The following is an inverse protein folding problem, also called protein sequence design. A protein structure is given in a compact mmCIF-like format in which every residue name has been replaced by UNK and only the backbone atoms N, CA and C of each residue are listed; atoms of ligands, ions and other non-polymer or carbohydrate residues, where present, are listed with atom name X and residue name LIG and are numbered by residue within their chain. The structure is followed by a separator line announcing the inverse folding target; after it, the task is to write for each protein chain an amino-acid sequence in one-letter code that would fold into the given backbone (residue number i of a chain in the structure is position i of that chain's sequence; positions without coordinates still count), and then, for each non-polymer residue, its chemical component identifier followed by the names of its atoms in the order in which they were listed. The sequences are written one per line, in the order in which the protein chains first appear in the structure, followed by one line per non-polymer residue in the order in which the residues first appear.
data_IF_039174902903
#
_entry.id   IF_039174902903
#
_cell.length_a   1.000
_cell.length_b   1.000
_cell.length_c   1.000
_cell.angle_alpha   90.00
_cell.angle_beta   90.00
_cell.angle_gamma   90.00
#
_symmetry.space_group_name_H-M   'P 1'
#
loop_
_entity.id
_entity.type
_entity.pdbx_description
1 polymer ?
#
# COMPACT_ATOMS: atom_id res chain seq x y z
N UNK A 1 0.72 3.56 21.48
CA UNK A 1 -0.27 5.18 21.75
C UNK A 1 -1.94 4.57 22.02
N UNK A 2 -1.79 5.15 23.47
CA UNK A 2 -3.79 4.87 24.06
C UNK A 2 -4.08 6.60 24.39
N UNK A 3 -4.86 6.69 24.32
CA UNK A 3 -5.49 8.20 24.94
C UNK A 3 -4.57 8.78 26.12
N UNK A 4 -4.13 7.93 27.26
CA UNK A 4 -3.46 8.12 28.07
C UNK A 4 -2.03 8.78 27.38
N UNK A 5 -1.55 8.38 26.81
CA UNK A 5 -0.18 8.27 25.89
C UNK A 5 -0.35 9.16 25.08
N UNK A 6 -1.53 9.27 24.31
CA UNK A 6 -1.77 10.93 23.86
C UNK A 6 -1.68 11.78 24.56
N UNK A 7 -2.27 12.32 25.20
CA UNK A 7 -2.24 13.26 26.20
C UNK A 7 -1.05 13.70 26.79
N UNK A 8 -0.58 12.42 27.09
CA UNK A 8 1.22 12.69 27.91
C UNK A 8 1.69 13.27 26.29
N UNK A 9 1.64 12.72 24.99
CA UNK A 9 2.89 13.09 24.56
C UNK A 9 2.49 14.61 24.25
N UNK A 10 1.10 15.18 23.92
CA UNK A 10 0.69 16.35 23.53
C UNK A 10 1.16 17.23 24.68
N UNK A 11 1.24 16.83 26.31
CA UNK A 11 1.88 17.55 26.69
C UNK A 11 3.35 17.96 27.02
N UNK A 12 4.18 16.99 26.60
CA UNK A 12 5.68 17.02 26.46
C UNK A 12 5.94 17.78 25.53
N UNK A 13 5.26 18.05 23.96
CA UNK A 13 5.77 18.27 23.22
C UNK A 13 5.37 20.02 22.89
N UNK A 14 4.45 20.83 23.65
CA UNK A 14 3.73 21.66 23.41
C UNK A 14 3.98 22.44 24.76
N UNK A 15 4.36 21.97 25.55
CA UNK A 15 4.43 22.67 27.39
C UNK A 15 2.84 22.50 27.70
N UNK A 16 2.39 22.25 27.20
CA UNK A 16 0.54 22.30 27.87
C UNK A 16 1.02 21.35 29.17
N UNK A 17 -0.09 22.02 30.07
CA UNK A 17 -0.78 21.39 31.54
C UNK A 17 -1.16 20.25 31.22
N UNK A 18 -1.39 19.08 32.06
CA UNK A 18 -2.02 17.96 32.02
C UNK A 18 -3.54 17.99 31.28
N UNK A 19 -4.29 18.64 32.22
CA UNK A 19 -5.47 19.69 32.40
C UNK A 19 -5.79 19.78 30.89
N UNK A 20 -5.22 21.06 30.08
CA UNK A 20 -5.79 21.38 29.08
C UNK A 20 -4.95 20.56 27.80
N UNK A 21 -4.14 19.33 28.09
CA UNK A 21 -3.82 18.15 26.99
C UNK A 21 -5.26 17.46 27.16
N UNK A 22 -5.66 17.41 28.34
CA UNK A 22 -7.20 16.18 28.48
C UNK A 22 -8.33 16.99 27.45
N UNK A 23 -8.25 18.24 27.98
CA UNK A 23 -9.24 19.28 27.52
C UNK A 23 -9.01 19.49 25.73
N UNK A 24 -7.89 19.64 25.28
CA UNK A 24 -7.93 19.46 23.89
C UNK A 24 -8.05 18.24 23.27
N UNK A 25 -7.74 17.17 23.49
CA UNK A 25 -8.09 15.77 23.06
C UNK A 25 -9.47 15.39 23.29
N UNK A 26 -10.42 15.66 24.33
CA UNK A 26 -11.67 15.06 24.36
C UNK A 26 -12.70 16.62 23.70
N UNK A 27 -11.87 17.77 23.28
CA UNK A 27 -12.84 18.77 22.56
C UNK A 27 -12.69 17.74 21.20
N UNK A 28 -11.33 17.61 20.64
CA UNK A 28 -11.21 17.29 19.10
C UNK A 28 -12.27 16.15 19.30
N UNK A 29 -12.27 14.77 19.64
CA UNK A 29 -12.83 13.37 19.41
C UNK A 29 -14.59 14.04 19.74
N UNK A 30 -15.13 15.02 20.67
CA UNK A 30 -16.29 15.90 20.24
C UNK A 30 -16.68 15.85 19.50
N UNK A 31 -15.91 17.10 19.06
CA UNK A 31 -16.14 18.03 17.41
C UNK A 31 -16.33 17.03 16.32
N UNK A 32 -15.50 15.85 16.13
CA UNK A 32 -15.42 14.90 15.21
C UNK A 32 -17.25 14.53 15.35
N UNK A 33 -17.12 13.65 16.46
CA UNK A 33 -18.12 12.54 16.31
C UNK A 33 -19.62 13.28 16.08
N UNK A 34 -19.87 14.85 16.86
CA UNK A 34 -20.97 15.82 16.28
C UNK A 34 -21.03 15.96 14.64
N UNK A 35 -20.14 15.58 14.26
CA UNK A 35 -19.80 16.15 13.09
C UNK A 35 -20.55 15.21 11.72
N UNK A 36 -19.59 13.90 12.49
CA UNK A 36 -20.41 12.24 11.79
C UNK A 36 -21.95 12.35 11.46
N UNK A 37 -22.17 12.57 13.38
CA UNK A 37 -23.38 12.29 13.83
C UNK A 37 -24.75 12.91 12.84
N UNK A 38 -24.01 14.68 12.62
CA UNK A 38 -24.99 15.49 11.46
C UNK A 38 -24.77 15.02 10.49
N UNK A 39 -23.99 13.85 9.64
CA UNK A 39 -24.00 13.25 8.67
C UNK A 39 -22.16 14.08 7.90
N UNK A 40 -22.10 14.81 8.50
CA UNK A 40 -20.85 15.98 7.94
C UNK A 40 -19.88 14.98 7.38
N UNK A 41 -18.55 15.33 7.01
CA UNK A 41 -17.60 14.92 6.40
C UNK A 41 -16.47 15.38 7.07
N UNK A 42 -15.63 14.69 7.81
CA UNK A 42 -14.71 15.42 8.90
C UNK A 42 -13.53 15.17 7.76
N UNK A 43 -12.12 16.35 7.18
CA UNK A 43 -11.50 15.72 6.74
C UNK A 43 -10.45 16.75 7.10
N UNK A 44 -8.77 15.56 7.72
CA UNK A 44 -7.53 16.15 8.05
C UNK A 44 -6.50 15.96 7.06
N UNK A 45 -6.32 17.09 6.31
CA UNK A 45 -5.58 17.04 5.20
C UNK A 45 -4.26 16.26 5.52
N UNK A 46 -3.81 15.43 4.66
CA UNK A 46 -2.42 14.76 4.57
C UNK A 46 -2.81 13.26 5.82
N UNK A 47 -3.80 13.52 6.71
CA UNK A 47 -4.04 12.20 7.46
C UNK A 47 -5.49 11.69 6.76
N UNK A 48 -6.44 11.99 7.10
CA UNK A 48 -7.93 11.31 6.53
C UNK A 48 -8.78 11.97 6.15
N UNK A 49 -10.28 11.40 5.69
CA UNK A 49 -11.64 11.42 5.80
C UNK A 49 -12.19 10.78 6.18
N UNK A 50 -13.03 11.27 7.45
CA UNK A 50 -14.29 10.23 7.40
C UNK A 50 -15.01 10.67 6.78
N UNK A 51 -16.21 9.92 7.32
CA UNK A 51 -17.40 10.10 6.38
C UNK A 51 -18.78 9.23 6.68
N UNK A 52 -20.13 9.48 7.00
CA UNK A 52 -20.96 8.31 7.61
C UNK A 52 -21.10 7.67 6.06
N UNK A 53 -21.07 6.41 5.80
CA UNK A 53 -21.52 5.19 4.63
C UNK A 53 -23.02 4.33 4.40
N UNK A 54 -23.64 5.09 4.29
CA UNK A 54 -24.97 3.90 4.32
C UNK A 54 -24.56 3.18 3.88
N UNK A 55 -25.46 1.70 4.04
CA UNK A 55 -25.21 0.21 3.97
C UNK A 55 -26.40 -0.42 3.90
N UNK A 56 -26.66 -1.00 2.92
CA UNK A 56 -28.35 -1.56 2.04
C UNK A 56 -28.06 -2.80 3.39
N UNK A 57 -29.50 -3.33 3.31
CA UNK A 57 -29.67 -4.08 4.23
C UNK A 57 -29.46 -5.85 3.08
N UNK A 58 -28.97 -6.65 4.09
CA UNK A 58 -28.38 -7.49 3.55
C UNK A 58 -28.50 -8.95 4.09
N UNK A 59 -28.23 -10.16 3.70
CA UNK A 59 -28.98 -11.26 4.54
C UNK A 59 -27.50 -11.63 4.88
N UNK A 60 -27.63 -11.58 6.28
CA UNK A 60 -26.59 -12.99 7.23
C UNK A 60 -26.31 -13.63 7.58
N UNK A 61 -25.59 -14.27 8.19
CA UNK A 61 -26.23 -15.73 8.81
C UNK A 61 -26.08 -15.46 10.79
N UNK A 62 -26.73 -16.13 11.10
CA UNK A 62 -26.62 -15.80 13.06
C UNK A 62 -24.98 -16.76 13.18
N UNK A 63 -24.20 -16.62 13.94
CA UNK A 63 -23.05 -17.15 14.52
C UNK A 63 -23.05 -18.48 15.09
N UNK A 64 -24.32 -18.70 16.25
CA UNK A 64 -24.17 -19.59 16.94
C UNK A 64 -25.42 -20.44 16.01
N UNK A 65 -26.42 -20.16 15.42
CA UNK A 65 -27.35 -21.27 14.55
C UNK A 65 -27.62 -21.47 13.79
N UNK A 66 -26.58 -20.60 12.71
CA UNK A 66 -26.68 -20.61 11.51
C UNK A 66 -27.60 -20.20 10.15
N UNK A 67 -28.40 -19.60 10.88
CA UNK A 67 -29.93 -19.45 10.57
C UNK A 67 -29.48 -18.09 9.70
N UNK A 68 -30.51 -18.36 8.57
CA UNK A 68 -30.31 -16.68 7.50
C UNK A 68 -31.18 -15.65 8.93
N UNK A 69 -30.97 -14.82 8.67
CA UNK A 69 -31.27 -13.39 9.61
C UNK A 69 -30.81 -12.22 8.71
N UNK A 70 -32.08 -11.57 8.51
CA UNK A 70 -31.89 -10.35 7.29
C UNK A 70 -31.53 -9.04 8.26
N UNK A 71 -30.40 -8.55 7.77
CA UNK A 71 -29.86 -7.23 8.70
C UNK A 71 -30.53 -6.09 7.96
N UNK A 72 -30.64 -5.34 8.92
CA UNK A 72 -31.16 -4.01 8.51
C UNK A 72 -30.76 -2.89 7.40
N UNK A 73 -30.95 -2.15 6.97
CA UNK A 73 -29.73 -0.82 6.48
C UNK A 73 -29.37 -0.16 7.58
N UNK A 74 -27.93 0.64 7.21
CA UNK A 74 -26.93 1.38 8.79
C UNK A 74 -26.13 2.18 8.12
N UNK A 75 -26.26 2.90 9.36
CA UNK A 75 -25.40 4.34 8.89
C UNK A 75 -23.92 4.15 9.57
N UNK A 76 -22.51 4.16 9.05
CA UNK A 76 -21.72 3.66 9.73
C UNK A 76 -20.08 4.81 9.24
N UNK A 77 -19.56 4.98 9.86
CA UNK A 77 -18.77 5.94 9.87
C UNK A 77 -17.46 5.20 8.78
N UNK A 78 -16.86 5.57 7.98
CA UNK A 78 -15.81 5.22 7.14
C UNK A 78 -14.95 5.95 6.90
N UNK A 79 -13.63 5.56 7.63
CA UNK A 79 -12.49 5.82 7.72
C UNK A 79 -11.66 5.90 6.05
N UNK A 80 -10.84 6.76 5.31
CA UNK A 80 -10.55 6.91 4.69
C UNK A 80 -9.03 6.87 4.75
N UNK A 81 -7.90 6.49 4.85
CA UNK A 81 -6.64 7.03 5.31
C UNK A 81 -6.42 7.82 4.03
N UNK A 82 -5.72 9.04 4.44
CA UNK A 82 -4.67 9.59 3.59
C UNK A 82 -3.79 9.24 2.84
N UNK A 83 -3.29 9.76 1.62
CA UNK A 83 -1.93 9.31 1.02
C UNK A 83 -0.83 9.75 1.99
N UNK A 84 -0.18 10.26 2.76
CA UNK A 84 0.59 10.49 3.42
C UNK A 84 0.84 9.86 4.40
N UNK A 85 -0.31 9.51 5.00
CA UNK A 85 -0.93 8.80 6.55
C UNK A 85 -0.37 6.76 5.38
N UNK A 86 -1.18 6.95 4.50
CA UNK A 86 -0.14 5.58 3.87
C UNK A 86 0.81 5.50 3.85
N UNK A 87 1.85 6.20 3.10
CA UNK A 87 3.29 6.14 2.82
C UNK A 87 3.96 6.54 3.81
N UNK A 88 3.69 7.02 5.30
CA UNK A 88 4.29 7.10 6.52
C UNK A 88 4.03 5.65 7.01
N UNK A 89 3.30 5.06 7.40
CA UNK A 89 2.97 3.63 7.50
C UNK A 89 3.69 2.80 6.65
N UNK A 90 3.30 2.84 5.48
CA UNK A 90 3.69 1.27 4.20
C UNK A 90 5.10 1.86 3.94
N UNK A 91 5.93 1.06 4.69
CA UNK A 91 7.61 0.97 4.21
C UNK A 91 7.86 0.78 3.12
N UNK A 92 6.94 0.27 2.18
CA UNK A 92 6.91 -0.05 0.95
C UNK A 92 5.87 0.92 -0.20
N UNK A 93 5.56 2.12 -0.11
CA UNK A 93 5.38 2.91 -0.82
C UNK A 93 6.39 3.91 -1.47
N UNK A 94 7.36 4.00 -2.00
CA UNK A 94 8.39 4.78 -2.15
C UNK A 94 7.47 5.94 -2.88
N UNK A 95 7.65 6.86 -2.14
CA UNK A 95 7.15 8.65 -2.05
C UNK A 95 8.70 8.72 -3.09
N UNK A 96 8.56 9.39 -4.58
CA UNK A 96 9.51 9.73 -5.38
C UNK A 96 11.28 10.02 -4.40
N UNK A 97 11.52 10.81 -3.16
CA UNK A 97 12.25 11.48 -2.70
C UNK A 97 13.07 11.34 -1.95
N UNK A 98 12.58 10.39 -0.59
CA UNK A 98 13.27 9.76 0.55
C UNK A 98 12.65 8.76 1.39
N UNK A 99 14.00 7.79 0.78
CA UNK A 99 14.16 6.37 1.51
C UNK A 99 15.73 6.63 2.08
N UNK A 100 16.40 6.35 2.94
CA UNK A 100 17.39 6.59 3.76
C UNK A 100 17.98 4.75 3.72
N UNK A 101 17.18 3.69 3.31
CA UNK A 101 17.32 2.57 2.75
C UNK A 101 16.97 2.39 1.11
N UNK A 102 18.04 2.66 0.20
CA UNK A 102 17.92 2.99 -1.19
C UNK A 102 17.32 2.39 -2.00
N UNK A 103 16.32 2.48 -2.18
CA UNK A 103 15.57 1.68 -3.54
C UNK A 103 16.68 1.30 -4.71
N UNK A 104 17.51 0.67 -4.86
CA UNK A 104 19.01 0.58 -5.36
C UNK A 104 18.50 0.87 -6.99
N UNK A 105 18.67 2.13 -7.38
CA UNK A 105 18.73 2.45 -8.85
C UNK A 105 19.21 1.20 -9.83
N UNK A 106 19.00 1.31 -10.97
CA UNK A 106 19.33 0.80 -12.24
C UNK A 106 21.14 1.04 -12.26
N UNK A 107 21.42 2.55 -12.05
CA UNK A 107 22.57 3.05 -11.91
C UNK A 107 23.87 2.22 -10.56
N UNK A 108 22.88 2.80 -9.32
CA UNK A 108 23.71 2.03 -7.96
C UNK A 108 23.70 0.86 -8.54
N UNK A 109 22.85 0.06 -8.94
CA UNK A 109 23.46 -1.94 -8.87
C UNK A 109 24.22 -1.94 -10.15
N UNK A 110 24.49 -1.28 -10.97
CA UNK A 110 25.77 -1.09 -12.15
C UNK A 110 27.13 -0.95 -11.62
N UNK A 111 26.88 0.72 -10.70
CA UNK A 111 28.27 0.88 -9.68
C UNK A 111 28.22 -0.10 -8.75
N UNK A 112 27.40 -0.84 -7.91
CA UNK A 112 27.46 -2.05 -6.58
C UNK A 112 28.66 -2.90 -7.55
N UNK A 113 27.68 -3.62 -9.10
CA UNK A 113 28.41 -4.97 -9.82
C UNK A 113 30.04 -4.66 -9.54
N UNK A 114 29.78 -3.17 -10.44
CA UNK A 114 31.35 -3.32 -11.30
C UNK A 114 32.67 -2.68 -9.94
N UNK A 115 32.05 -2.19 -8.66
CA UNK A 115 33.15 -2.23 -7.44
C UNK A 115 33.05 -4.00 -6.81
N UNK A 116 32.10 -4.80 -6.83
CA UNK A 116 32.18 -5.86 -5.82
C UNK A 116 32.70 -7.02 -6.95
N UNK A 117 32.86 -7.26 -8.37
CA UNK A 117 33.07 -7.73 -9.07
C UNK A 117 34.42 -7.13 -9.58
N UNK A 118 34.96 -5.81 -9.16
CA UNK A 118 36.24 -5.72 -9.95
C UNK A 118 36.54 -5.40 -11.48
N UNK A 119 35.16 -4.48 -12.07
CA UNK A 119 34.91 -4.65 -13.56
C UNK A 119 34.63 -3.35 -14.15
N UNK A 120 34.78 -2.83 -15.04
CA UNK A 120 33.94 -1.39 -15.82
C UNK A 120 32.63 -1.56 -15.60
N UNK A 121 31.94 -0.18 -15.54
CA UNK A 121 30.79 0.16 -15.00
C UNK A 121 30.09 -0.31 -16.44
N UNK A 122 30.77 -0.03 -17.54
CA UNK A 122 29.92 -0.30 -18.95
C UNK A 122 29.43 -2.07 -19.17
N UNK A 123 30.98 -2.49 -18.67
CA UNK A 123 30.73 -4.16 -18.55
C UNK A 123 29.26 -4.96 -18.17
N UNK A 124 29.30 -3.77 -16.33
CA UNK A 124 28.11 -4.72 -15.72
C UNK A 124 26.49 -4.11 -16.39
N UNK A 125 27.03 -2.51 -17.00
CA UNK A 125 25.68 -2.18 -17.69
C UNK A 125 25.08 -3.60 -18.86
N UNK A 126 26.22 -3.71 -19.33
CA UNK A 126 26.11 -4.27 -21.26
C UNK A 126 25.75 -6.10 -20.62
N UNK A 127 26.02 -6.42 -19.65
CA UNK A 127 25.67 -7.68 -19.39
C UNK A 127 23.60 -7.21 -18.25
N UNK A 128 23.76 -6.28 -17.69
CA UNK A 128 22.10 -6.06 -17.28
C UNK A 128 20.95 -5.91 -18.65
N UNK A 129 22.01 -5.58 -19.35
CA UNK A 129 21.22 -5.56 -20.74
C UNK A 129 20.96 -6.15 -21.68
N UNK A 130 21.89 -7.10 -21.30
CA UNK A 130 21.75 -8.56 -21.88
C UNK A 130 20.81 -9.60 -21.77
N UNK A 131 20.13 -9.05 -20.28
CA UNK A 131 19.47 -9.84 -19.35
C UNK A 131 18.04 -9.77 -19.62
N UNK A 132 18.20 -8.19 -20.43
CA UNK A 132 16.80 -7.21 -20.38
C UNK A 132 16.43 -8.06 -21.98
N UNK A 133 17.53 -8.01 -23.05
CA UNK A 133 17.24 -8.29 -24.48
C UNK A 133 16.74 -9.78 -24.31
N UNK A 134 17.16 -10.94 -23.67
CA UNK A 134 16.87 -11.98 -23.23
C UNK A 134 15.37 -12.22 -23.06
N UNK A 135 14.33 -11.41 -22.24
CA UNK A 135 13.51 -11.15 -21.81
C UNK A 135 12.26 -10.66 -23.01
N UNK A 136 13.07 -10.23 -24.41
CA UNK A 136 12.05 -9.55 -25.58
C UNK A 136 11.29 -10.60 -26.34
N UNK A 137 11.44 -11.85 -26.41
CA UNK A 137 10.84 -12.41 -26.78
C UNK A 137 9.32 -13.03 -26.20
N UNK A 138 8.38 -13.91 -26.63
CA UNK A 138 7.02 -14.32 -26.11
C UNK A 138 7.35 -15.32 -25.73
N UNK A 139 7.30 -15.55 -24.44
CA UNK A 139 7.78 -17.26 -24.01
C UNK A 139 9.42 -17.66 -23.53
N UNK A 140 10.10 -16.68 -23.69
CA UNK A 140 11.38 -16.55 -22.83
C UNK A 140 11.59 -16.78 -21.31
N UNK A 141 13.06 -17.29 -21.44
CA UNK A 141 13.45 -16.90 -20.09
C UNK A 141 14.50 -16.71 -19.98
N UNK A 142 15.03 -16.13 -18.63
CA UNK A 142 16.47 -16.32 -18.51
C UNK A 142 16.61 -16.31 -16.73
N UNK A 143 17.88 -17.73 -16.78
CA UNK A 143 17.90 -18.19 -15.37
C UNK A 143 19.18 -17.96 -15.54
N UNK A 144 18.96 -17.29 -13.97
CA UNK A 144 20.61 -17.71 -13.39
C UNK A 144 20.33 -17.92 -11.90
N UNK A 145 21.31 -18.95 -11.87
CA UNK A 145 21.73 -20.65 -11.40
C UNK A 145 21.79 -19.02 -10.16
N UNK A 146 21.49 -20.22 -8.93
CA UNK A 146 21.44 -19.58 -7.70
C UNK A 146 20.92 -18.09 -7.35
N UNK A 147 20.52 -17.52 -7.84
CA UNK A 147 19.34 -16.29 -8.00
C UNK A 147 18.02 -16.59 -8.38
N UNK A 148 17.74 -16.57 -9.53
CA UNK A 148 16.67 -17.42 -10.15
C UNK A 148 15.86 -17.19 -11.64
N UNK A 149 14.38 -17.15 -11.90
CA UNK A 149 14.52 -17.06 -13.06
C UNK A 149 13.03 -15.94 -13.44
N UNK A 150 13.55 -15.74 -14.63
CA UNK A 150 12.73 -14.67 -15.01
C UNK A 150 11.93 -15.20 -16.49
N UNK A 151 11.02 -14.91 -16.42
CA UNK A 151 9.94 -15.98 -17.84
C UNK A 151 9.20 -14.17 -18.05
N UNK A 152 9.25 -14.34 -19.40
CA UNK A 152 8.28 -13.60 -20.21
C UNK A 152 6.85 -14.22 -20.83
N UNK A 153 6.01 -13.93 -19.75
CA UNK A 153 4.31 -14.91 -20.00
C UNK A 153 3.49 -13.97 -20.51
N UNK A 154 2.69 -14.57 -21.73
CA UNK A 154 1.71 -14.10 -22.22
C UNK A 154 0.49 -14.16 -21.01
N UNK A 155 -0.07 -12.99 -20.85
CA UNK A 155 -1.21 -12.46 -20.40
C UNK A 155 -2.36 -12.16 -21.42
N UNK A 156 -3.52 -14.07 -21.54
CA UNK A 156 -4.24 -14.11 -22.68
C UNK A 156 -5.73 -12.20 -22.14
N UNK A 157 -6.41 -12.10 -23.40
CA UNK A 157 -6.96 -11.24 -22.95
C UNK A 157 -8.40 -11.84 -21.90
N UNK A 158 -8.58 -11.21 -21.02
CA UNK A 158 -9.35 -11.17 -19.91
C UNK A 158 -10.50 -10.42 -19.23
N UNK A 159 -11.78 -10.66 -18.47
CA UNK A 159 -12.39 -9.73 -18.05
C UNK A 159 -11.51 -9.73 -16.76
N UNK A 160 -11.67 -8.68 -16.46
CA UNK A 160 -11.16 -7.69 -14.88
C UNK A 160 -12.63 -7.41 -14.64
N UNK A 161 -12.25 -6.82 -12.85
CA UNK A 161 -13.33 -5.60 -12.03
C UNK A 161 -12.21 -4.02 -12.36
N UNK A 162 -12.81 -3.26 -12.14
CA UNK A 162 -12.06 -1.84 -11.84
C UNK A 162 -11.95 -1.77 -10.33
N UNK A 163 -11.31 -1.42 -9.62
CA UNK A 163 -10.79 -1.84 -8.46
C UNK A 163 -11.78 -0.28 -7.89
N UNK A 164 -12.10 0.48 -8.41
CA UNK A 164 -12.72 1.31 -8.06
C UNK A 164 -14.11 1.82 -8.01
N UNK A 165 -15.01 0.99 -8.95
CA UNK A 165 -16.00 0.89 -9.27
C UNK A 165 -16.77 -0.46 -9.45
N UNK A 166 -15.55 -1.65 -9.65
CA UNK A 166 -16.16 -2.85 -9.80
C UNK A 166 -16.83 -3.42 -10.50
N UNK A 167 -17.07 -2.54 -11.75
CA UNK A 167 -17.86 -2.75 -13.19
C UNK A 167 -16.46 -3.66 -13.63
N UNK A 168 -17.57 -4.04 -14.89
CA UNK A 168 -16.67 -5.37 -16.04
C UNK A 168 -15.73 -4.51 -16.75
N UNK A 169 -14.34 -4.98 -16.39
CA UNK A 169 -13.46 -4.16 -17.54
C UNK A 169 -12.93 -5.05 -18.20
N UNK A 170 -12.44 -4.87 -20.16
CA UNK A 170 -11.86 -5.63 -20.79
C UNK A 170 -9.77 -5.32 -20.16
N UNK A 171 -9.45 -6.35 -19.94
CA UNK A 171 -7.85 -5.75 -19.87
C UNK A 171 -7.25 -6.91 -21.33
N UNK A 172 -6.65 -6.20 -21.78
CA UNK A 172 -5.90 -6.38 -23.08
C UNK A 172 -5.17 -6.92 -22.74
N UNK A 173 -5.11 -8.54 -23.67
CA UNK A 173 -3.78 -9.52 -23.33
C UNK A 173 -2.06 -8.65 -23.54
N UNK A 174 -1.37 -8.73 -22.81
CA UNK A 174 0.01 -8.30 -22.49
C UNK A 174 1.16 -9.04 -22.16
N UNK A 175 2.31 -8.95 -22.76
CA UNK A 175 3.75 -9.81 -22.03
C UNK A 175 3.95 -9.52 -20.94
N UNK A 176 3.93 -9.76 -19.80
CA UNK A 176 4.35 -9.38 -18.89
C UNK A 176 6.12 -10.38 -17.49
N UNK A 177 6.53 -10.28 -17.16
CA UNK A 177 7.73 -10.21 -16.75
C UNK A 177 7.46 -11.04 -15.61
N UNK A 178 8.01 -12.27 -14.80
CA UNK A 178 7.57 -12.92 -13.62
C UNK A 178 8.80 -13.44 -13.14
N UNK A 179 9.17 -13.10 -11.77
CA UNK A 179 10.20 -13.52 -11.24
C UNK A 179 10.15 -14.89 -10.34
N UNK A 180 11.06 -15.96 -10.35
CA UNK A 180 10.46 -17.24 -9.74
C UNK A 180 11.63 -17.39 -8.87
N UNK A 181 12.39 -16.66 -7.70
CA UNK A 181 13.24 -16.99 -6.51
C UNK A 181 13.94 -18.56 -6.78
N UNK A 182 14.98 -18.97 -6.79
CA UNK A 182 15.85 -20.22 -6.18
C UNK A 182 15.69 -20.63 -5.30
N UNK A 183 15.39 -21.73 -5.00
CA UNK A 183 15.38 -22.16 -3.50
C UNK A 183 16.45 -21.87 -2.79
N UNK A 184 17.96 -21.57 -3.17
CA UNK A 184 18.54 -21.05 -1.91
C UNK A 184 19.34 -19.65 -2.18
N UNK A 185 18.08 -18.63 -2.82
CA UNK A 185 18.50 -17.43 -2.40
C UNK A 185 18.13 -17.36 -1.73
N UNK A 186 18.96 -16.59 -0.50
CA UNK A 186 18.72 -16.06 0.85
C UNK A 186 17.68 -15.09 1.80
#
# INVERSE_FOLDING_TARGET
MNKIELIQALKDTNSLSKTEAERVVALFFTEMSDALARGERVEIRGFCSIFVKEYKSYTGRNPKTGEQVQIAPKKLPFFKPGKELKERVDRSIITPNQYQGGRMTKAELIEKIAKDADIPKTTAKAALDGIKKGLKKKNSKVTLIGFGTFRNVYRKTRMGRNPQTGEKMKIKGRSVVTFKPSKNLP
#
